data_IF_178541130171
#
_entry.id   IF_178541130171
#
_cell.length_a   1.000
_cell.length_b   1.000
_cell.length_c   1.000
_cell.angle_alpha   90.00
_cell.angle_beta   90.00
_cell.angle_gamma   90.00
#
_symmetry.space_group_name_H-M   'P 1'
#
loop_
_entity.id
_entity.type
_entity.pdbx_description
1 polymer ?
#
# COMPACT_ATOMS: atom_id res chain seq x y z
N UNK A 1 11.55 -64.87 35.08
CA UNK A 1 10.49 -64.69 34.47
C UNK A 1 10.95 -63.43 33.61
N UNK A 2 11.61 -63.18 32.53
CA UNK A 2 11.37 -63.56 31.39
C UNK A 2 10.99 -63.28 30.47
N UNK A 3 10.24 -62.21 29.66
CA UNK A 3 10.03 -62.14 28.36
C UNK A 3 10.21 -60.80 27.83
N UNK A 4 11.40 -60.54 26.57
CA UNK A 4 11.69 -60.85 25.56
C UNK A 4 10.38 -59.71 24.70
N UNK A 5 10.68 -58.90 24.57
CA UNK A 5 11.20 -58.24 22.74
C UNK A 5 11.66 -56.65 22.44
N UNK A 6 12.69 -56.65 21.85
CA UNK A 6 13.62 -56.75 20.50
C UNK A 6 12.95 -56.52 19.47
N UNK A 7 12.61 -55.50 18.59
CA UNK A 7 12.90 -55.01 17.43
C UNK A 7 13.60 -53.71 16.99
N UNK A 8 14.73 -54.12 16.55
CA UNK A 8 15.77 -53.62 15.64
C UNK A 8 15.73 -54.13 14.55
N UNK A 9 15.61 -52.94 13.19
CA UNK A 9 16.08 -53.41 11.79
C UNK A 9 15.30 -52.02 10.96
N UNK A 10 15.85 -51.23 10.04
CA UNK A 10 17.01 -50.96 9.64
C UNK A 10 17.07 -49.79 9.60
N UNK A 11 18.95 -49.01 8.95
CA UNK A 11 19.23 -48.47 8.18
C UNK A 11 18.65 -47.43 6.85
N UNK A 12 18.60 -46.19 7.11
CA UNK A 12 19.03 -45.89 5.01
C UNK A 12 19.66 -44.06 5.61
N UNK A 13 21.24 -44.44 5.22
CA UNK A 13 21.65 -43.02 5.41
C UNK A 13 21.41 -41.83 3.78
N UNK A 14 20.37 -41.25 3.91
CA UNK A 14 20.05 -40.64 2.40
C UNK A 14 21.12 -39.39 2.60
N UNK A 15 22.45 -39.80 1.73
CA UNK A 15 23.34 -38.84 1.30
C UNK A 15 22.81 -37.46 0.19
N UNK A 16 22.66 -36.90 1.05
CA UNK A 16 22.22 -35.22 0.51
C UNK A 16 23.87 -34.75 -0.25
N UNK A 17 24.17 -35.46 -1.14
CA UNK A 17 25.17 -34.56 -2.53
C UNK A 17 25.23 -32.95 -2.20
N UNK A 18 25.92 -32.61 -1.25
CA UNK A 18 26.66 -31.51 -1.23
C UNK A 18 27.22 -30.44 -2.37
N UNK A 19 26.74 -29.74 -3.49
CA UNK A 19 27.66 -28.98 -4.53
C UNK A 19 28.58 -28.01 -4.10
N UNK A 20 29.35 -28.75 -4.33
CA UNK A 20 30.95 -27.72 -3.81
C UNK A 20 30.79 -26.63 -4.85
N UNK A 21 30.38 -25.15 -4.54
CA UNK A 21 30.50 -24.25 -5.42
C UNK A 21 32.04 -23.66 -4.79
N UNK A 22 32.56 -24.13 -4.98
CA UNK A 22 34.09 -23.10 -4.70
C UNK A 22 33.89 -21.47 -5.26
N UNK A 23 33.51 -20.57 -4.76
CA UNK A 23 33.55 -19.29 -4.50
C UNK A 23 34.89 -18.50 -4.23
N UNK A 24 35.93 -18.32 -4.85
CA UNK A 24 37.17 -17.79 -4.77
C UNK A 24 36.97 -16.11 -4.84
N UNK A 25 36.53 -15.34 -3.52
CA UNK A 25 36.47 -14.07 -3.71
C UNK A 25 38.20 -13.32 -4.24
N UNK A 26 38.09 -13.10 -5.33
CA UNK A 26 39.39 -11.55 -5.24
C UNK A 26 39.33 -10.83 -4.69
N UNK A 27 39.68 -10.59 -3.82
CA UNK A 27 39.79 -9.00 -2.84
C UNK A 27 41.07 -8.08 -3.65
N UNK A 28 40.36 -7.33 -4.09
CA UNK A 28 41.45 -6.23 -4.56
C UNK A 28 42.14 -5.65 -3.83
N UNK A 29 43.68 -5.14 -3.40
CA UNK A 29 44.16 -4.55 -2.59
C UNK A 29 44.20 -3.24 -2.69
N UNK A 30 43.80 -2.49 -1.85
CA UNK A 30 43.98 -1.62 -1.35
C UNK A 30 45.33 -0.35 -1.60
N UNK A 31 44.74 0.20 -2.74
CA UNK A 31 46.06 1.73 -3.60
C UNK A 31 46.30 2.46 -2.21
N UNK A 32 47.48 2.30 -1.98
CA UNK A 32 48.25 3.62 -0.82
C UNK A 32 48.22 5.08 -1.53
N UNK A 33 47.77 6.17 -0.99
CA UNK A 33 47.52 6.93 -1.03
C UNK A 33 49.02 7.78 -0.53
N UNK A 34 49.47 8.39 -1.48
CA UNK A 34 51.06 9.05 -1.23
C UNK A 34 50.45 10.09 -0.51
N UNK A 35 50.70 11.07 0.78
CA UNK A 35 51.01 11.92 1.47
C UNK A 35 51.83 13.15 0.61
N UNK A 36 51.47 13.91 -0.22
CA UNK A 36 52.17 15.25 -0.52
C UNK A 36 52.08 15.85 0.08
N UNK A 37 52.72 16.67 0.88
CA UNK A 37 52.62 18.46 1.77
C UNK A 37 53.05 19.99 0.92
N UNK A 38 51.85 20.63 1.02
CA UNK A 38 52.24 21.36 0.58
C UNK A 38 51.39 22.25 1.70
N UNK A 39 51.02 23.58 2.34
CA UNK A 39 50.02 24.54 2.37
C UNK A 39 49.88 25.69 1.96
N UNK A 40 48.57 26.32 2.36
CA UNK A 40 47.66 27.09 1.33
C UNK A 40 47.88 28.59 1.02
N UNK A 41 48.44 28.94 -0.66
CA UNK A 41 48.62 30.36 -0.74
C UNK A 41 47.49 31.15 -0.73
N UNK A 42 46.62 31.45 0.11
CA UNK A 42 45.98 33.22 0.30
C UNK A 42 46.30 34.20 -1.01
N UNK A 43 45.74 34.46 -1.80
CA UNK A 43 46.04 35.82 -2.76
C UNK A 43 44.16 36.34 -3.67
N UNK A 44 44.13 37.14 -2.61
CA UNK A 44 42.98 38.56 -2.28
C UNK A 44 42.98 39.47 -3.40
N UNK A 45 41.87 39.82 -3.17
CA UNK A 45 41.25 41.37 -4.15
C UNK A 45 41.71 41.32 -5.76
N UNK A 46 41.10 41.86 -6.73
CA UNK A 46 39.47 42.71 -6.85
C UNK A 46 39.26 43.03 -8.36
N UNK A 47 37.35 43.18 -8.57
CA UNK A 47 37.11 43.87 -9.64
C UNK A 47 37.74 43.56 -11.09
N UNK A 48 36.94 43.06 -12.41
CA UNK A 48 36.58 44.30 -12.99
C UNK A 48 35.38 43.71 -14.17
N UNK A 49 34.48 44.96 -14.01
CA UNK A 49 33.31 44.57 -15.11
C UNK A 49 33.24 44.18 -16.28
N UNK A 50 32.14 44.00 -17.28
CA UNK A 50 31.76 44.31 -18.16
C UNK A 50 30.67 43.37 -19.19
N UNK A 51 29.65 43.65 -19.58
CA UNK A 51 28.77 42.88 -20.60
C UNK A 51 28.73 42.05 -21.74
N UNK A 52 27.85 40.87 -22.15
CA UNK A 52 27.73 40.36 -22.95
C UNK A 52 26.07 40.41 -23.58
N UNK A 53 25.26 41.03 -24.38
CA UNK A 53 23.86 41.19 -24.28
C UNK A 53 23.69 40.06 -25.53
N UNK A 54 22.26 39.47 -25.61
CA UNK A 54 21.53 39.05 -26.79
C UNK A 54 21.94 38.85 -27.06
N UNK A 55 21.33 37.19 -27.79
CA UNK A 55 20.82 36.34 -29.08
C UNK A 55 19.51 35.96 -28.70
N UNK A 56 18.05 36.69 -29.09
CA UNK A 56 17.07 35.79 -29.29
C UNK A 56 17.31 35.05 -30.24
N UNK A 57 16.81 33.72 -30.64
CA UNK A 57 16.01 33.31 -31.13
C UNK A 57 15.17 31.67 -31.39
N UNK A 58 14.09 32.58 -31.73
CA UNK A 58 12.99 31.46 -31.30
C UNK A 58 12.82 29.96 -31.60
N UNK A 59 12.45 29.05 -30.88
CA UNK A 59 11.99 27.92 -31.87
C UNK A 59 11.20 27.40 -30.68
N UNK A 60 9.85 27.27 -30.70
CA UNK A 60 8.56 26.92 -29.94
C UNK A 60 9.08 25.11 -29.95
N UNK A 61 8.88 24.34 -28.58
CA UNK A 61 8.82 22.41 -28.88
C UNK A 61 6.97 23.37 -28.53
N UNK A 62 6.68 22.84 -29.31
CA UNK A 62 5.14 21.90 -29.28
C UNK A 62 4.93 21.06 -27.81
N UNK A 63 5.33 21.63 -26.73
CA UNK A 63 4.62 20.92 -25.53
C UNK A 63 3.21 20.86 -25.55
N UNK A 64 2.77 19.80 -26.08
CA UNK A 64 1.42 19.53 -25.84
C UNK A 64 1.84 18.52 -24.21
N UNK A 65 2.11 19.05 -23.52
CA UNK A 65 1.43 18.39 -21.94
C UNK A 65 0.41 19.06 -21.55
N UNK A 66 -0.64 17.76 -22.25
CA UNK A 66 -2.24 17.56 -21.79
C UNK A 66 -1.79 18.04 -19.92
N UNK A 67 -2.67 18.95 -19.45
CA UNK A 67 -2.34 19.11 -18.12
C UNK A 67 -2.90 17.86 -17.54
N UNK A 68 -1.86 16.70 -17.38
CA UNK A 68 -2.20 15.81 -16.08
C UNK A 68 -3.33 16.35 -14.81
N UNK A 69 -4.47 16.57 -14.90
CA UNK A 69 -5.33 15.81 -14.16
C UNK A 69 -5.11 15.24 -13.20
N UNK A 70 -3.86 15.22 -12.36
CA UNK A 70 -3.83 15.01 -11.14
C UNK A 70 -4.39 15.54 -9.87
N UNK A 71 -5.89 15.21 -9.85
CA UNK A 71 -6.49 15.10 -8.17
C UNK A 71 -5.76 14.20 -7.41
N UNK A 72 -4.29 14.50 -7.11
CA UNK A 72 -3.48 13.92 -6.19
C UNK A 72 -4.53 14.84 -5.10
N UNK A 73 -5.23 14.46 -4.61
CA UNK A 73 -6.20 13.71 -3.04
C UNK A 73 -5.23 13.67 -2.63
N UNK A 74 -4.68 14.15 -1.39
CA UNK A 74 -3.92 13.52 -0.09
C UNK A 74 -3.83 12.25 0.08
N UNK A 75 -3.41 11.51 0.23
CA UNK A 75 -3.40 10.03 0.74
C UNK A 75 -3.38 10.05 2.53
N UNK A 76 -4.31 10.65 2.93
CA UNK A 76 -4.76 11.00 4.55
C UNK A 76 -5.76 9.69 4.63
N UNK A 77 -5.92 9.26 5.66
CA UNK A 77 -7.46 8.36 6.50
C UNK A 77 -7.20 9.22 7.99
N UNK A 78 -8.72 9.17 8.16
CA UNK A 78 -8.96 9.77 9.68
C UNK A 78 -9.81 8.83 10.24
N UNK A 79 -9.92 8.53 11.33
CA UNK A 79 -11.27 7.33 11.84
C UNK A 79 -10.46 7.87 13.13
N UNK A 80 -11.97 7.69 13.41
CA UNK A 80 -12.27 7.90 15.05
C UNK A 80 -13.39 6.73 15.67
N UNK A 81 -12.96 6.07 16.64
CA UNK A 81 -13.57 4.87 17.45
C UNK A 81 -13.78 4.80 18.63
N UNK A 82 -15.40 4.54 19.52
CA UNK A 82 -15.45 4.89 20.38
C UNK A 82 -16.43 3.45 21.11
N UNK A 83 -15.73 2.95 21.81
CA UNK A 83 -16.28 1.90 22.58
C UNK A 83 -16.32 1.70 23.73
N UNK A 84 -16.74 0.93 24.68
CA UNK A 84 -16.72 0.86 26.39
C UNK A 84 -15.96 1.19 27.31
N UNK A 85 -14.94 0.59 26.39
CA UNK A 85 -13.46 0.63 27.56
C UNK A 85 -12.59 1.77 26.99
N UNK A 86 -12.38 2.08 25.37
CA UNK A 86 -11.46 2.99 24.66
C UNK A 86 -11.94 4.11 24.09
N UNK A 87 -11.73 5.26 23.54
CA UNK A 87 -11.87 6.51 22.52
C UNK A 87 -10.49 7.05 21.78
N UNK A 88 -10.78 6.18 20.78
CA UNK A 88 -9.52 6.34 19.93
C UNK A 88 -9.80 7.49 18.78
N UNK A 89 -8.42 8.09 18.46
CA UNK A 89 -8.67 9.18 16.99
C UNK A 89 -7.50 9.00 16.63
N UNK A 90 -7.38 8.86 15.14
CA UNK A 90 -6.40 8.26 14.62
C UNK A 90 -6.24 9.17 12.96
N UNK A 91 -5.40 9.43 12.83
CA UNK A 91 -5.00 10.20 11.36
C UNK A 91 -3.61 10.00 10.78
N UNK A 92 -3.79 9.54 9.69
CA UNK A 92 -2.54 8.68 9.07
C UNK A 92 -2.61 9.73 7.63
N UNK A 93 -1.30 10.77 6.92
CA UNK A 93 -0.60 10.89 6.20
C UNK A 93 0.09 9.81 5.60
N UNK A 94 0.00 9.10 3.91
CA UNK A 94 0.89 8.34 3.17
C UNK A 94 1.98 9.21 2.99
N UNK A 95 1.55 9.80 2.76
CA UNK A 95 2.69 10.66 1.80
C UNK A 95 3.25 12.12 3.28
N UNK A 96 4.34 11.46 3.70
CA UNK A 96 4.30 12.18 5.13
C UNK A 96 5.80 12.83 5.34
N UNK A 97 6.46 13.34 6.19
CA UNK A 97 7.84 13.57 6.34
C UNK A 97 8.44 12.70 7.41
N UNK A 98 7.24 11.88 8.15
CA UNK A 98 7.90 10.96 9.27
C UNK A 98 7.49 12.01 10.91
N UNK A 99 7.05 12.36 10.55
CA UNK A 99 6.16 13.34 11.66
C UNK A 99 5.19 12.51 12.62
N UNK A 100 5.44 12.26 14.00
CA UNK A 100 4.84 11.82 14.85
C UNK A 100 4.27 12.24 16.03
N UNK A 101 2.81 12.28 16.63
CA UNK A 101 2.53 13.17 17.32
C UNK A 101 1.16 12.37 18.16
N UNK A 102 2.00 11.32 19.15
CA UNK A 102 1.03 10.27 19.64
C UNK A 102 0.97 10.14 21.20
N UNK A 103 -0.32 10.44 21.82
CA UNK A 103 -0.59 9.85 23.17
C UNK A 103 -1.76 8.99 23.27
N UNK A 104 -1.29 8.05 23.49
CA UNK A 104 -2.06 6.65 23.58
C UNK A 104 -2.34 6.43 25.36
N UNK A 105 -1.90 7.24 26.35
CA UNK A 105 -1.75 6.78 27.82
C UNK A 105 -0.70 5.71 27.87
N UNK A 106 -0.20 5.19 26.96
CA UNK A 106 0.85 3.57 27.16
C UNK A 106 2.60 4.22 26.44
N UNK A 107 3.44 4.70 27.24
CA UNK A 107 4.65 5.43 26.94
C UNK A 107 5.14 4.18 25.49
N UNK A 108 4.88 3.03 25.86
CA UNK A 108 5.94 2.15 24.96
C UNK A 108 5.50 2.04 23.78
N UNK A 109 4.15 2.19 23.65
CA UNK A 109 3.12 2.60 22.37
C UNK A 109 3.30 3.27 21.76
N UNK A 110 3.25 4.10 22.45
CA UNK A 110 3.95 6.07 21.62
C UNK A 110 5.23 6.05 21.41
N UNK A 111 5.96 4.97 21.44
CA UNK A 111 7.32 5.00 21.06
C UNK A 111 7.40 4.12 19.93
N UNK A 112 6.46 3.41 19.87
CA UNK A 112 6.62 2.06 18.85
C UNK A 112 6.01 2.74 17.43
N UNK A 113 4.82 3.68 18.29
CA UNK A 113 4.25 4.63 16.82
C UNK A 113 4.97 5.85 16.24
N UNK A 114 5.74 5.99 16.97
CA UNK A 114 7.46 7.36 16.77
C UNK A 114 8.22 6.59 15.90
N UNK A 115 8.49 5.13 15.86
CA UNK A 115 9.14 4.54 15.24
C UNK A 115 8.50 4.21 14.06
N UNK A 116 7.28 3.87 13.75
CA UNK A 116 6.44 3.84 12.50
C UNK A 116 6.37 4.49 11.77
N UNK A 117 6.09 6.34 12.31
CA UNK A 117 5.74 7.29 11.38
C UNK A 117 7.54 7.35 10.53
N UNK A 118 8.59 7.46 11.33
CA UNK A 118 9.98 7.52 11.26
C UNK A 118 10.51 6.56 10.17
N UNK A 119 10.33 5.49 10.37
CA UNK A 119 10.54 4.66 9.49
C UNK A 119 9.72 4.52 7.98
N UNK A 120 8.51 4.50 8.51
CA UNK A 120 7.67 4.54 7.21
C UNK A 120 6.99 5.81 6.16
N UNK A 121 7.64 7.01 7.13
CA UNK A 121 7.93 8.22 6.33
C UNK A 121 6.52 8.68 6.22
N UNK A 122 5.89 8.42 7.41
CA UNK A 122 4.38 9.01 7.55
C UNK A 122 3.92 9.98 8.44
N UNK A 123 2.96 10.97 7.92
CA UNK A 123 2.71 11.67 9.24
C UNK A 123 1.45 11.17 10.28
N UNK A 124 1.94 10.38 11.57
CA UNK A 124 1.01 9.94 12.19
C UNK A 124 0.44 10.60 13.67
N UNK A 125 -0.72 10.73 13.99
CA UNK A 125 -1.16 11.55 14.84
C UNK A 125 -2.03 10.53 15.49
N UNK A 126 -1.99 10.28 16.56
CA UNK A 126 -2.64 9.21 17.71
C UNK A 126 -3.06 10.01 18.67
N UNK A 127 -4.12 9.84 19.11
CA UNK A 127 -5.26 10.20 20.67
C UNK A 127 -5.60 9.32 21.41
N UNK A 128 -5.36 8.33 22.25
CA UNK A 128 -6.22 7.80 22.58
C UNK A 128 -6.51 7.54 24.26
N UNK A 129 -7.31 7.17 25.14
CA UNK A 129 -7.68 7.40 26.23
C UNK A 129 -8.72 6.14 26.39
N UNK A 130 -7.85 4.85 27.26
CA UNK A 130 -8.53 3.91 27.61
C UNK A 130 -8.27 3.42 29.08
N UNK A 131 -9.42 2.42 29.19
CA UNK A 131 -9.03 1.20 30.90
C UNK A 131 -8.00 0.77 31.24
N UNK A 132 -6.30 1.80 30.99
CA UNK A 132 -5.01 1.37 31.04
C UNK A 132 -4.96 0.98 32.78
N UNK A 133 -5.84 1.56 33.90
CA UNK A 133 -5.69 0.93 34.88
C UNK A 133 -6.07 -0.35 35.00
N UNK A 134 -7.09 -1.24 34.66
CA UNK A 134 -7.02 -2.73 34.22
C UNK A 134 -5.79 -3.34 33.37
N UNK A 135 -5.56 -3.47 32.31
CA UNK A 135 -4.30 -3.40 31.33
C UNK A 135 -4.70 -2.49 30.43
N UNK A 136 -3.05 -2.62 29.46
CA UNK A 136 -2.96 -1.93 28.31
C UNK A 136 -3.75 -3.06 27.13
N UNK A 137 -4.36 -3.87 27.01
CA UNK A 137 -4.77 -4.51 26.26
C UNK A 137 -6.06 -3.99 25.43
N UNK A 138 -6.72 -3.48 25.89
CA UNK A 138 -8.09 -2.83 25.17
C UNK A 138 -7.46 -2.03 24.29
N UNK A 139 -6.91 -0.97 24.75
CA UNK A 139 -5.91 0.21 24.13
C UNK A 139 -5.01 0.02 23.17
N UNK A 140 -4.07 -1.17 23.18
CA UNK A 140 -3.45 -1.25 22.42
C UNK A 140 -4.13 -1.98 20.84
N UNK A 141 -5.13 -2.88 21.94
CA UNK A 141 -5.89 -3.86 19.87
C UNK A 141 -7.08 -2.50 19.53
N UNK A 142 -7.80 -1.44 19.87
CA UNK A 142 -8.07 -0.23 19.41
C UNK A 142 -7.78 0.36 18.76
N UNK A 143 -6.45 0.80 18.63
CA UNK A 143 -5.59 1.47 18.04
C UNK A 143 -5.20 1.06 16.81
N UNK A 144 -4.94 -0.03 17.27
CA UNK A 144 -4.15 -1.39 15.70
C UNK A 144 -5.31 -1.20 14.74
N UNK A 145 -6.51 -1.26 15.29
CA UNK A 145 -8.01 -1.15 14.75
C UNK A 145 -7.97 -0.33 13.79
N UNK A 146 -8.24 0.95 14.55
CA UNK A 146 -7.98 2.37 14.08
C UNK A 146 -6.86 3.07 13.54
N UNK A 147 -5.84 2.92 13.39
CA UNK A 147 -4.15 2.48 12.19
C UNK A 147 -4.65 1.55 11.04
N UNK A 148 -5.29 0.53 11.55
CA UNK A 148 -5.52 -0.19 10.05
C UNK A 148 -6.39 0.13 9.28
N UNK A 149 -7.76 1.02 10.04
CA UNK A 149 -8.67 1.13 9.22
C UNK A 149 -8.43 2.72 8.56
N UNK A 150 -7.49 3.81 9.23
CA UNK A 150 -7.29 5.15 8.85
C UNK A 150 -6.19 4.22 7.43
N UNK A 151 -5.26 3.20 7.95
CA UNK A 151 -4.01 3.13 6.48
C UNK A 151 -5.10 2.78 5.36
N UNK A 152 -6.25 1.91 5.51
CA UNK A 152 -7.00 1.72 4.15
C UNK A 152 -7.69 2.18 3.79
N UNK A 153 -8.27 3.41 4.58
CA UNK A 153 -8.96 4.87 3.71
C UNK A 153 -8.17 5.73 2.97
N UNK A 154 -6.33 5.24 3.72
CA UNK A 154 -5.61 6.35 3.18
C UNK A 154 -5.31 6.00 1.56
N UNK A 155 -4.96 4.84 1.64
CA UNK A 155 -4.56 3.37 0.48
C UNK A 155 -5.59 3.87 -0.86
N UNK A 156 -6.86 4.19 -0.31
CA UNK A 156 -8.47 4.56 -1.61
C UNK A 156 -7.96 3.02 -2.70
N UNK A 157 -8.46 3.93 -4.24
CA UNK A 157 -8.29 2.62 -5.40
C UNK A 157 -6.63 2.34 -5.76
N UNK A 158 -5.32 2.75 -4.65
CA UNK A 158 -4.40 1.51 -4.38
C UNK A 158 -4.07 1.28 -6.49
N UNK A 159 -4.26 2.50 -7.07
CA UNK A 159 -3.94 2.14 -8.33
C UNK A 159 -2.50 3.18 -8.30
N UNK A 160 -1.50 2.70 -8.98
CA UNK A 160 -0.04 3.46 -9.30
C UNK A 160 0.88 3.00 -8.32
N UNK A 161 0.65 2.52 -7.20
CA UNK A 161 1.32 2.27 -5.99
C UNK A 161 2.29 0.83 -6.15
N UNK A 162 3.67 1.16 -5.51
CA UNK A 162 4.71 0.02 -5.41
C UNK A 162 3.31 -0.81 -4.22
N UNK A 163 2.92 -1.92 -4.98
CA UNK A 163 2.21 -3.48 -4.50
C UNK A 163 2.47 -3.96 -3.66
N UNK A 164 4.53 -4.39 -3.48
CA UNK A 164 4.63 -5.49 -3.02
C UNK A 164 5.77 -4.55 -2.09
N UNK A 165 5.88 -4.64 -1.06
CA UNK A 165 7.41 -4.42 -0.39
C UNK A 165 7.73 -5.41 1.03
N UNK A 166 9.17 -5.29 0.84
CA UNK A 166 10.45 -5.80 1.99
C UNK A 166 11.06 -5.33 2.79
N UNK A 167 11.31 -5.26 3.80
CA UNK A 167 12.18 -4.79 5.55
C UNK A 167 12.92 -5.99 5.64
N UNK A 168 14.12 -5.34 6.12
CA UNK A 168 14.71 -6.08 7.21
C UNK A 168 15.62 -5.21 7.63
N UNK A 169 15.30 -5.10 9.32
CA UNK A 169 16.05 -4.62 10.29
C UNK A 169 16.39 -5.44 11.43
N UNK A 170 17.83 -5.28 11.42
CA UNK A 170 18.90 -5.48 12.46
C UNK A 170 18.40 -4.84 14.10
N UNK A 171 18.60 -5.09 14.99
CA UNK A 171 18.53 -4.60 15.98
C UNK A 171 19.31 -5.29 17.29
N UNK A 172 20.92 -4.86 18.04
CA UNK A 172 21.27 -6.05 18.35
C UNK A 172 21.77 -7.35 17.90
N UNK A 173 21.21 -8.37 18.94
CA UNK A 173 21.32 -9.79 18.02
C UNK A 173 19.93 -10.46 17.38
N UNK A 174 18.48 -9.41 17.45
CA UNK A 174 17.34 -9.63 16.68
C UNK A 174 17.35 -9.33 14.93
N UNK A 175 16.89 -9.88 13.97
CA UNK A 175 16.49 -9.61 13.08
C UNK A 175 15.42 -9.51 12.71
N UNK A 176 14.49 -9.07 12.33
CA UNK A 176 13.28 -8.71 11.93
C UNK A 176 13.01 -8.52 10.57
N UNK A 177 12.31 -9.49 9.94
CA UNK A 177 11.94 -9.37 8.20
C UNK A 177 10.66 -9.74 8.25
N UNK A 178 10.11 -8.30 7.41
CA UNK A 178 8.64 -8.16 6.83
C UNK A 178 8.40 -7.83 5.73
N UNK A 179 7.55 -9.15 4.93
CA UNK A 179 7.10 -9.22 3.49
C UNK A 179 5.42 -8.52 3.29
N UNK A 180 4.77 -7.59 2.32
CA UNK A 180 3.89 -6.93 2.45
C UNK A 180 3.38 -6.76 1.21
N UNK A 181 2.23 -7.46 0.78
CA UNK A 181 1.16 -7.41 0.07
C UNK A 181 0.44 -6.58 0.03
N UNK A 182 -0.03 -5.51 -1.05
CA UNK A 182 -1.38 -4.30 -0.71
C UNK A 182 -2.04 -5.28 -2.00
N UNK A 183 -3.56 -6.27 -0.97
CA UNK A 183 -4.36 -6.75 -1.35
C UNK A 183 -5.43 -5.42 -1.72
N UNK A 184 -5.98 -5.73 -2.90
CA UNK A 184 -6.92 -4.99 -3.89
C UNK A 184 -8.39 -5.66 -2.81
N UNK A 185 -9.08 -5.14 -1.85
CA UNK A 185 -10.16 -5.35 -1.42
C UNK A 185 -11.27 -4.75 -1.98
N UNK A 186 -12.32 -5.65 -2.34
CA UNK A 186 -13.26 -4.49 -3.66
C UNK A 186 -13.92 -3.28 -2.40
N UNK A 187 -13.12 -1.69 -3.27
CA UNK A 187 -14.19 -0.31 -2.54
C UNK A 187 -15.46 -0.54 -2.51
N UNK A 188 -15.84 -0.74 -1.52
CA UNK A 188 -17.44 -1.22 -0.89
C UNK A 188 -18.61 -0.44 -1.94
N UNK A 189 -18.20 0.52 -2.96
CA UNK A 189 -18.83 0.91 -3.75
C UNK A 189 -19.23 -0.10 -4.96
N UNK A 190 -18.52 -1.19 -5.09
CA UNK A 190 -18.66 -2.40 -6.22
C UNK A 190 -19.34 -3.65 -5.91
N UNK A 191 -19.74 -3.25 -4.54
CA UNK A 191 -20.50 -4.59 -3.61
C UNK A 191 -22.07 -4.10 -3.51
N UNK A 192 -22.51 -2.84 -4.33
CA UNK A 192 -23.19 -2.90 -4.65
C UNK A 192 -24.38 -3.07 -5.62
N UNK A 193 -23.52 -3.95 -6.49
CA UNK A 193 -24.03 -3.95 -8.20
C UNK A 193 -24.25 -5.44 -8.39
N UNK A 194 -24.57 -6.31 -7.22
CA UNK A 194 -25.47 -7.16 -7.82
C UNK A 194 -27.00 -7.15 -8.27
N UNK A 195 -26.63 -7.07 -9.74
CA UNK A 195 -28.20 -7.14 -10.67
C UNK A 195 -29.15 -8.07 -9.94
N UNK A 196 -30.22 -7.92 -9.68
CA UNK A 196 -31.36 -8.33 -9.60
C UNK A 196 -31.51 -9.87 -10.84
N UNK A 197 -30.96 -11.44 -10.71
CA UNK A 197 -31.14 -11.84 -12.35
C UNK A 197 -32.65 -11.31 -12.50
N UNK A 198 -32.51 -11.30 -14.00
CA UNK A 198 -33.82 -10.83 -14.51
C UNK A 198 -34.74 -12.49 -14.71
N UNK A 199 -35.46 -11.68 -14.40
CA UNK A 199 -36.90 -13.04 -14.28
C UNK A 199 -36.85 -12.76 -15.50
N UNK A 200 -37.00 -14.28 -16.27
CA UNK A 200 -36.84 -14.44 -17.82
C UNK A 200 -37.57 -13.73 -18.62
N UNK A 201 -37.86 -13.34 -19.72
CA UNK A 201 -38.42 -12.91 -20.78
C UNK A 201 -39.33 -13.62 -20.95
N UNK A 202 -40.63 -13.76 -20.36
CA UNK A 202 -41.81 -14.57 -20.90
C UNK A 202 -41.76 -14.58 -22.64
N UNK A 203 -41.91 -15.91 -23.35
CA UNK A 203 -42.32 -16.03 -24.92
C UNK A 203 -43.03 -14.89 -25.06
N UNK A 204 -42.49 -14.12 -26.20
CA UNK A 204 -43.31 -13.26 -27.41
C UNK A 204 -44.70 -14.23 -28.04
N UNK A 205 -45.78 -14.48 -28.14
CA UNK A 205 -46.50 -15.24 -28.97
C UNK A 205 -46.25 -14.66 -30.38
N UNK A 206 -46.00 -15.94 -31.12
CA UNK A 206 -45.66 -15.26 -32.57
C UNK A 206 -46.84 -14.81 -33.64
N UNK A 207 -46.55 -13.83 -34.46
CA UNK A 207 -48.15 -13.71 -35.01
C UNK A 207 -48.51 -14.77 -35.75
N UNK A 208 -50.01 -15.06 -35.55
CA UNK A 208 -50.84 -16.10 -36.27
C UNK A 208 -50.93 -15.66 -37.56
N UNK A 209 -50.96 -16.24 -38.74
CA UNK A 209 -51.38 -16.13 -39.85
C UNK A 209 -53.21 -15.39 -40.17
N UNK A 210 -53.54 -14.52 -40.36
CA UNK A 210 -54.98 -14.07 -40.66
C UNK A 210 -55.60 -14.99 -41.58
N UNK A 211 -57.07 -15.33 -41.43
CA UNK A 211 -57.70 -15.55 -42.02
C UNK A 211 -58.18 -14.95 -43.48
N UNK A 212 -58.12 -15.20 -44.40
CA UNK A 212 -58.84 -14.50 -45.81
C UNK A 212 -60.53 -14.93 -45.66
N UNK A 213 -60.81 -13.50 -45.54
CA UNK A 213 -62.08 -13.18 -45.74
C UNK A 213 -63.10 -13.18 -47.16
N UNK A 214 -63.57 -14.75 -47.48
CA UNK A 214 -64.48 -14.63 -48.92
C UNK A 214 -65.72 -13.46 -48.42
N UNK A 215 -66.37 -13.11 -48.89
CA UNK A 215 -67.43 -13.11 -49.74
C UNK A 215 -68.88 -13.57 -49.30
N UNK A 216 -69.77 -12.12 -49.79
CA UNK A 216 -70.89 -12.38 -49.89
C UNK A 216 -71.81 -11.96 -48.62
N UNK A 217 -72.70 -10.48 -48.99
CA UNK A 217 -73.44 -10.30 -49.75
C UNK A 217 -74.71 -9.35 -49.47
N UNK A 218 -75.15 -8.47 -50.27
CA UNK A 218 -77.11 -8.19 -50.38
C UNK A 218 -77.48 -7.36 -48.85
N UNK A 219 -77.87 -6.03 -49.09
CA UNK A 219 -78.83 -5.49 -48.52
C UNK A 219 -80.22 -6.28 -48.10
N UNK A 220 -81.18 -5.22 -47.85
CA UNK A 220 -81.54 -3.88 -48.58
C UNK A 220 -82.26 -3.41 -46.81
N UNK A 221 -82.85 -1.88 -46.59
CA UNK A 221 -83.22 -1.32 -45.60
C UNK A 221 -84.78 -1.33 -45.42
N UNK A 222 -85.45 -1.07 -44.26
CA UNK A 222 -86.46 -0.23 -43.96
C UNK A 222 -86.12 -0.19 -42.53
N UNK A 223 -85.98 1.07 -41.96
CA UNK A 223 -87.08 2.25 -41.69
C UNK A 223 -87.64 2.50 -40.58
#
# INVERSE_FOLDING_TARGET
MELSSAIYSQSSAAQILRPKLCFTVSIPQRASIVSSSSPPRYLRMETQSQPRQSISCASSPSNNVSPATSNESARVGEVKRVTKETNVSVKINLDGTGVADCSTGIPFLDHMLHQLASHGLFDVHVRATGDVHIDDHHTNEDIALAIGTALLKALGERKGINRFGDFTAPLDEALIHVSLRKRELPTRAAAAAVRPARRGRGLRPGPGPGPLGLGLGGGPPAR
#
